data_IF_313506923146
#
_entry.id   IF_313506923146
#
_cell.length_a   1.000
_cell.length_b   1.000
_cell.length_c   1.000
_cell.angle_alpha   90.00
_cell.angle_beta   90.00
_cell.angle_gamma   90.00
#
_symmetry.space_group_name_H-M   'P 1'
#
loop_
_entity.id
_entity.type
_entity.pdbx_description
1 polymer ?
#
# COMPACT_ATOMS: atom_id res chain seq x y z
N UNK A 1 -7.68 -0.95 -22.32
CA UNK A 1 -7.31 0.04 -21.43
C UNK A 1 -8.19 1.08 -20.63
N UNK A 2 -7.12 1.98 -19.80
CA UNK A 2 -8.29 2.61 -18.65
C UNK A 2 -8.33 4.03 -19.31
N UNK A 3 -9.55 4.73 -18.75
CA UNK A 3 -10.00 5.99 -19.14
C UNK A 3 -8.42 7.08 -18.64
N UNK A 4 -8.42 8.24 -19.44
CA UNK A 4 -7.82 9.45 -19.39
C UNK A 4 -7.99 10.05 -17.75
N UNK A 5 -7.41 10.27 -17.16
CA UNK A 5 -7.24 10.51 -15.69
C UNK A 5 -7.90 9.99 -14.83
N UNK A 6 -7.86 8.08 -14.69
CA UNK A 6 -8.05 6.98 -14.30
C UNK A 6 -7.40 7.05 -12.86
N UNK A 7 -7.76 6.73 -11.79
CA UNK A 7 -7.02 6.53 -10.64
C UNK A 7 -7.30 5.41 -10.28
N UNK A 8 -6.15 4.54 -9.87
CA UNK A 8 -6.56 3.25 -9.34
C UNK A 8 -5.99 3.23 -7.78
N UNK A 9 -6.78 2.57 -7.28
CA UNK A 9 -6.67 2.94 -5.50
C UNK A 9 -6.49 1.55 -5.13
N UNK A 10 -5.32 1.09 -4.62
CA UNK A 10 -4.73 -0.15 -3.72
C UNK A 10 -5.43 -0.46 -2.38
N UNK A 11 -6.24 -1.15 -2.53
CA UNK A 11 -6.65 -1.70 -1.25
C UNK A 11 -5.74 -3.14 -0.60
N UNK A 12 -5.77 -3.93 0.77
CA UNK A 12 -5.52 -4.93 1.83
C UNK A 12 -6.53 -5.62 2.18
N UNK A 13 -6.39 -6.50 2.19
CA UNK A 13 -7.24 -7.65 3.11
C UNK A 13 -6.16 -8.21 4.25
N UNK A 14 -6.77 -7.82 5.54
CA UNK A 14 -5.45 -8.70 6.29
C UNK A 14 -5.35 -10.25 7.04
N UNK A 15 -6.47 -10.55 7.03
CA UNK A 15 -6.89 -11.70 8.14
C UNK A 15 -6.26 -13.10 7.49
N UNK A 16 -6.15 -12.83 5.87
CA UNK A 16 -5.57 -13.99 5.07
C UNK A 16 -4.24 -13.86 5.86
N UNK A 17 -3.34 -12.79 5.69
CA UNK A 17 -2.18 -12.63 5.91
C UNK A 17 -1.85 -13.10 7.11
N UNK A 18 -2.23 -12.25 8.31
CA UNK A 18 -2.30 -12.38 9.56
C UNK A 18 -2.29 -13.67 9.98
N UNK A 19 -3.30 -14.90 9.62
CA UNK A 19 -3.90 -16.15 9.61
C UNK A 19 -2.42 -16.98 9.90
N UNK A 20 -1.44 -16.62 8.62
CA UNK A 20 -0.18 -17.32 8.28
C UNK A 20 0.86 -16.60 8.43
N UNK A 21 1.10 -15.51 9.07
CA UNK A 21 2.36 -14.56 9.26
C UNK A 21 2.18 -14.04 10.60
N UNK A 22 1.12 -13.74 10.72
CA UNK A 22 1.00 -13.45 12.30
C UNK A 22 0.82 -11.65 12.58
N UNK A 23 2.55 -11.19 13.35
CA UNK A 23 2.54 -10.06 13.39
C UNK A 23 3.55 -9.52 12.23
N UNK A 24 4.16 -10.58 11.66
CA UNK A 24 4.78 -10.24 10.55
C UNK A 24 3.64 -9.67 9.24
N UNK A 25 2.35 -10.11 9.08
CA UNK A 25 1.71 -9.82 8.02
C UNK A 25 1.75 -8.39 7.65
N UNK A 26 1.93 -7.58 8.84
CA UNK A 26 1.47 -5.47 8.02
C UNK A 26 2.50 -5.22 7.73
N UNK A 27 4.13 -5.81 7.77
CA UNK A 27 5.02 -5.25 6.90
C UNK A 27 4.81 -5.98 5.46
N UNK A 28 4.59 -7.23 5.39
CA UNK A 28 4.61 -7.97 4.05
C UNK A 28 3.00 -7.07 3.39
N UNK A 29 1.85 -6.76 3.68
CA UNK A 29 1.26 -6.62 3.30
C UNK A 29 1.94 -4.89 2.61
N UNK A 30 2.40 -4.25 3.33
CA UNK A 30 3.01 -2.75 2.63
C UNK A 30 4.04 -3.22 1.54
N UNK A 31 4.39 -3.73 1.52
CA UNK A 31 5.56 -4.92 0.58
C UNK A 31 5.17 -4.90 -0.68
N UNK A 32 3.89 -6.09 -0.42
CA UNK A 32 2.86 -6.01 -1.29
C UNK A 32 2.48 -5.64 -2.34
N UNK A 33 1.83 -4.11 -1.18
CA UNK A 33 1.03 -3.17 -2.47
C UNK A 33 2.27 -2.13 -3.06
N UNK A 34 3.48 -1.86 -2.23
CA UNK A 34 4.54 -1.38 -2.67
C UNK A 34 4.83 -1.74 -4.02
N UNK A 35 5.16 -3.12 -4.18
CA UNK A 35 5.16 -4.13 -5.49
C UNK A 35 4.03 -3.78 -6.87
N UNK A 36 2.61 -3.84 -6.16
CA UNK A 36 1.79 -3.65 -7.28
C UNK A 36 1.60 -2.38 -7.68
N UNK A 37 2.43 -1.59 -6.57
CA UNK A 37 2.25 0.38 -7.37
C UNK A 37 3.38 -0.11 -8.22
N UNK A 38 4.37 0.11 -7.85
CA UNK A 38 5.77 -0.19 -8.92
C UNK A 38 5.44 -0.89 -9.85
N UNK A 39 4.49 -1.88 -10.51
CA UNK A 39 4.50 -2.55 -11.21
C UNK A 39 3.39 -1.85 -12.69
N UNK A 40 2.37 -1.49 -11.46
CA UNK A 40 1.43 -0.58 -12.32
C UNK A 40 2.16 0.90 -12.85
N UNK A 41 3.06 1.08 -12.42
CA UNK A 41 3.92 2.44 -12.48
C UNK A 41 4.89 2.36 -13.85
N UNK A 42 5.77 0.78 -13.98
CA UNK A 42 6.24 0.64 -14.59
C UNK A 42 5.59 0.31 -16.10
N UNK A 43 4.52 -0.59 -15.93
CA UNK A 43 3.53 -0.78 -17.21
C UNK A 43 2.38 0.32 -17.96
N UNK A 44 2.51 1.28 -17.07
CA UNK A 44 2.11 2.43 -17.71
C UNK A 44 2.89 3.62 -18.18
N UNK A 45 4.24 3.23 -18.34
CA UNK A 45 5.06 3.63 -19.80
C UNK A 45 4.80 3.81 -20.69
N UNK A 46 5.05 5.08 -21.30
CA UNK A 46 6.05 6.06 -21.34
C UNK A 46 5.11 7.09 -20.79
N UNK A 47 3.96 7.03 -19.97
CA UNK A 47 2.77 8.19 -19.53
C UNK A 47 3.11 8.42 -18.35
N UNK A 48 2.64 10.00 -18.14
CA UNK A 48 3.00 10.49 -16.60
C UNK A 48 2.37 9.46 -15.58
N UNK A 49 2.50 8.94 -14.90
CA UNK A 49 2.06 8.28 -13.81
C UNK A 49 2.82 9.09 -12.94
N UNK A 50 1.59 9.06 -10.98
CA UNK A 50 2.08 9.61 -10.33
C UNK A 50 1.42 9.01 -9.20
N UNK A 51 1.83 8.33 -8.03
CA UNK A 51 1.45 7.93 -6.98
C UNK A 51 1.89 8.36 -5.87
N UNK A 52 0.98 8.32 -4.73
CA UNK A 52 0.62 8.91 -3.21
C UNK A 52 0.44 8.03 -2.69
N UNK A 53 1.17 7.67 -1.47
CA UNK A 53 1.53 6.94 -0.54
C UNK A 53 0.84 7.74 1.06
N UNK A 54 0.37 8.58 1.02
CA UNK A 54 0.19 9.47 2.13
C UNK A 54 -1.21 10.18 1.99
N UNK A 55 -1.90 9.91 0.94
CA UNK A 55 -3.11 10.19 0.95
C UNK A 55 -4.23 9.58 2.23
N UNK A 56 -4.94 10.66 2.43
CA UNK A 56 -6.22 10.39 3.40
C UNK A 56 -7.25 8.87 2.96
N UNK A 57 -6.91 8.07 4.03
CA UNK A 57 -7.61 6.53 3.65
C UNK A 57 -8.93 6.76 3.27
N UNK A 58 -9.97 8.39 3.88
CA UNK A 58 -11.18 8.01 3.63
C UNK A 58 -11.59 8.59 2.73
N UNK A 59 -10.98 9.46 1.95
CA UNK A 59 -10.62 9.82 0.51
C UNK A 59 -10.04 8.46 -0.59
N UNK A 60 -9.53 7.84 -0.26
CA UNK A 60 -8.55 6.66 -0.74
C UNK A 60 -10.31 5.85 -0.78
N UNK A 61 -10.57 5.49 0.30
CA UNK A 61 -12.14 4.25 0.58
C UNK A 61 -13.13 5.20 -0.65
N UNK A 62 -13.38 6.27 -0.21
CA UNK A 62 -14.79 7.14 -1.38
C UNK A 62 -14.32 7.20 -2.57
N UNK A 63 -13.05 7.19 -3.49
CA UNK A 63 -12.32 7.09 -4.78
C UNK A 63 -12.52 5.67 -5.08
N UNK A 64 -12.14 4.82 -3.93
CA UNK A 64 -12.32 3.38 -4.74
C UNK A 64 -13.72 3.20 -4.97
N UNK A 65 -14.65 3.46 -4.18
CA UNK A 65 -16.49 3.11 -4.44
C UNK A 65 -16.13 2.39 -2.78
N UNK A 66 -15.56 2.41 -1.51
CA UNK A 66 -15.42 1.82 -0.65
C UNK A 66 -16.60 2.37 0.07
N UNK A 67 -17.37 1.89 1.33
CA UNK A 67 -17.93 2.45 2.60
C UNK A 67 -16.78 3.13 3.44
N UNK A 68 -17.17 4.56 3.99
CA UNK A 68 -15.84 5.17 4.84
C UNK A 68 -16.32 4.12 6.32
N UNK A 69 -15.10 4.28 6.93
CA UNK A 69 -14.62 3.33 7.95
C UNK A 69 -15.73 3.25 9.25
N UNK A 70 -16.52 4.16 9.51
CA UNK A 70 -17.84 4.28 10.39
C UNK A 70 -19.02 3.85 9.71
N UNK A 71 -19.23 3.93 8.45
CA UNK A 71 -20.29 3.66 7.81
C UNK A 71 -20.34 1.81 7.57
N UNK A 72 -18.67 1.69 7.25
CA UNK A 72 -18.17 -0.44 7.10
C UNK A 72 -18.94 -1.40 8.21
N UNK A 73 -18.74 -0.30 9.80
CA UNK A 73 -19.17 -1.23 10.47
C UNK A 73 -20.58 -1.58 10.48
N UNK A 74 -21.29 -0.54 10.52
CA UNK A 74 -22.95 -1.03 10.21
C UNK A 74 -23.54 -1.72 8.93
N UNK A 75 -22.73 -1.13 7.96
CA UNK A 75 -23.19 -1.83 6.35
C UNK A 75 -22.84 -3.25 6.20
N UNK A 76 -21.02 -3.43 6.56
CA UNK A 76 -20.98 -4.91 6.18
C UNK A 76 -20.18 -5.30 7.52
N UNK A 77 -21.24 -5.80 8.17
CA UNK A 77 -21.26 -7.41 9.26
C UNK A 77 -20.79 -8.39 8.79
N UNK A 78 -19.24 -8.46 9.35
CA UNK A 78 -18.96 -9.93 8.76
C UNK A 78 -18.27 -9.81 7.45
N UNK A 79 -18.03 -8.43 6.68
CA UNK A 79 -16.92 -8.59 5.53
C UNK A 79 -15.69 -8.55 6.13
N UNK A 80 -14.49 -9.10 5.57
CA UNK A 80 -13.46 -8.63 5.81
C UNK A 80 -12.96 -7.11 5.48
N UNK A 81 -12.85 -6.40 6.33
CA UNK A 81 -12.55 -4.93 5.56
C UNK A 81 -11.33 -4.74 4.62
N UNK A 82 -11.74 -3.99 3.32
CA UNK A 82 -10.82 -3.63 2.55
C UNK A 82 -10.37 -2.28 3.47
N UNK A 83 -8.97 -2.62 3.39
CA UNK A 83 -7.98 -1.22 3.92
C UNK A 83 -6.89 -0.25 2.51
N UNK A 84 -7.72 0.42 2.22
CA UNK A 84 -6.55 1.21 0.99
C UNK A 84 -5.40 1.99 1.72
N UNK A 85 -4.75 1.79 0.54
CA UNK A 85 -3.47 2.52 1.29
C UNK A 85 -2.66 3.39 0.09
N UNK A 86 -3.12 3.57 -1.10
CA UNK A 86 -2.11 3.88 -2.09
C UNK A 86 -2.80 4.35 -3.15
N UNK A 87 -2.93 5.54 -3.96
CA UNK A 87 -3.08 5.62 -5.57
C UNK A 87 -2.17 6.14 -6.19
N UNK A 88 -2.79 5.76 -7.41
CA UNK A 88 -1.46 5.79 -8.67
C UNK A 88 -2.58 6.66 -9.74
N UNK A 89 -2.31 7.58 -9.83
CA UNK A 89 -3.01 8.48 -10.99
C UNK A 89 -2.51 8.18 -12.50
N UNK A 90 -2.90 8.22 -13.40
CA UNK A 90 -2.24 7.88 -14.61
C UNK A 90 -2.95 8.58 -15.75
N UNK A 91 -2.22 9.75 -15.76
CA UNK A 91 -2.88 10.98 -16.35
C UNK A 91 -2.64 10.92 -17.93
N UNK A 92 -3.04 11.09 -18.91
CA UNK A 92 -3.41 11.57 -20.02
C UNK A 92 -2.22 12.49 -20.38
N UNK A 93 -1.87 12.22 -21.65
CA UNK A 93 -0.88 13.16 -22.32
C UNK A 93 -1.82 14.65 -22.71
N UNK A 94 -2.83 14.10 -22.98
CA UNK A 94 -3.83 15.11 -23.66
C UNK A 94 -4.64 15.91 -23.05
N UNK A 95 -4.53 15.86 -21.75
CA UNK A 95 -5.26 16.52 -21.07
C UNK A 95 -5.46 18.03 -20.24
N UNK A 96 -5.96 18.72 -21.21
CA UNK A 96 -5.67 20.29 -20.84
C UNK A 96 -5.60 21.18 -19.79
N UNK A 97 -5.81 20.47 -18.90
CA UNK A 97 -5.95 21.32 -17.68
C UNK A 97 -5.35 19.52 -16.64
N UNK A 98 -4.66 19.81 -15.59
CA UNK A 98 -4.21 19.05 -14.66
C UNK A 98 -5.43 18.76 -13.71
N UNK A 99 -6.26 17.84 -13.32
CA UNK A 99 -7.11 17.52 -12.42
C UNK A 99 -6.01 17.76 -11.30
N UNK A 100 -6.51 19.24 -10.42
CA UNK A 100 -5.49 19.81 -8.91
C UNK A 100 -6.12 18.64 -7.71
N UNK A 101 -7.03 18.06 -8.06
CA UNK A 101 -7.48 16.74 -6.85
C UNK A 101 -8.22 16.08 -8.24
N UNK A 102 -7.22 14.73 -8.20
CA UNK A 102 -8.08 13.13 -9.21
C UNK A 102 -8.91 12.49 -8.13
N UNK A 103 -8.01 12.74 -6.73
CA UNK A 103 -8.81 11.48 -5.46
C UNK A 103 -10.45 12.02 -5.38
N UNK A 104 -10.45 13.55 -5.22
CA UNK A 104 -11.60 14.28 -4.94
C UNK A 104 -12.53 13.90 -5.93
N UNK A 105 -12.20 13.75 -7.46
CA UNK A 105 -13.26 13.73 -8.08
C UNK A 105 -13.81 12.25 -8.73
N UNK A 106 -12.95 11.24 -7.98
CA UNK A 106 -13.18 9.93 -8.13
C UNK A 106 -14.02 9.80 -6.83
N UNK A 107 -13.57 10.41 -5.28
CA UNK A 107 -14.74 10.14 -4.37
C UNK A 107 -15.91 10.67 -4.77
N UNK A 108 -16.25 11.37 -5.58
CA UNK A 108 -17.25 12.11 -5.81
C UNK A 108 -18.56 11.13 -6.20
N UNK A 109 -18.06 10.10 -6.95
CA UNK A 109 -18.88 8.94 -7.85
C UNK A 109 -19.56 8.22 -6.94
N UNK A 110 -20.72 8.13 -7.27
CA UNK A 110 -21.54 6.42 -6.32
C UNK A 110 -20.62 5.70 -5.90
N UNK A 111 -21.17 5.18 -4.85
CA UNK A 111 -20.15 4.28 -3.96
C UNK A 111 -20.53 2.62 -4.93
N UNK A 112 -19.75 2.00 -4.92
CA UNK A 112 -19.99 0.69 -5.45
C UNK A 112 -21.24 -0.11 -4.66
N UNK A 113 -21.52 -1.36 -5.39
CA UNK A 113 -22.61 -1.80 -4.46
C UNK A 113 -22.09 -2.71 -3.53
N UNK A 114 -23.55 -2.97 -2.27
CA UNK A 114 -23.17 -3.72 -1.44
C UNK A 114 -22.34 -5.03 -1.44
N UNK A 115 -21.43 -5.55 -1.20
CA UNK A 115 -20.83 -6.94 -1.37
C UNK A 115 -21.05 -7.82 -0.44
N UNK A 116 -21.44 -9.11 -1.11
CA UNK A 116 -21.77 -10.22 -1.08
C UNK A 116 -21.33 -10.68 0.76
N UNK A 117 -22.42 -11.12 1.45
CA UNK A 117 -21.56 -11.30 2.58
C UNK A 117 -21.05 -13.07 2.93
N UNK A 118 -19.90 -13.64 3.77
CA UNK A 118 -18.99 -14.20 3.57
C UNK A 118 -19.73 -15.17 4.58
N UNK A 119 -20.54 -16.42 4.65
CA UNK A 119 -21.11 -17.08 5.62
C UNK A 119 -19.64 -17.34 6.61
N UNK A 120 -20.07 -16.91 7.98
CA UNK A 120 -19.43 -17.62 9.00
C UNK A 120 -18.43 -16.26 9.45
N UNK A 121 -17.80 -15.34 8.16
CA UNK A 121 -17.06 -14.19 8.79
C UNK A 121 -17.85 -13.63 10.12
N UNK A 122 -18.72 -13.30 10.68
CA UNK A 122 -19.47 -12.34 11.40
C UNK A 122 -19.45 -12.58 13.05
N UNK A 123 -18.58 -14.01 13.46
CA UNK A 123 -19.20 -14.54 15.19
C UNK A 123 -18.17 -14.71 15.67
N UNK A 124 -17.02 -14.00 14.77
CA UNK A 124 -15.62 -14.56 15.75
C UNK A 124 -14.89 -12.86 16.05
N UNK A 125 -14.87 -12.37 17.34
CA UNK A 125 -14.06 -11.45 17.42
C UNK A 125 -12.69 -11.48 16.76
N UNK A 126 -12.10 -10.64 16.53
CA UNK A 126 -10.44 -10.31 15.53
C UNK A 126 -9.13 -10.73 16.86
N UNK A 127 -8.84 -11.74 16.42
CA UNK A 127 -7.58 -11.58 17.33
C UNK A 127 -6.43 -10.58 17.25
N UNK A 128 -5.54 -10.78 18.60
CA UNK A 128 -5.42 -9.93 19.17
C UNK A 128 -4.22 -9.39 17.86
N UNK A 129 -3.17 -9.95 17.21
CA UNK A 129 -3.06 -9.83 16.03
C UNK A 129 -3.45 -9.03 14.80
N UNK A 130 -4.66 -9.57 14.37
CA UNK A 130 -5.41 -9.09 13.07
C UNK A 130 -5.97 -7.52 13.56
N UNK A 131 -6.60 -7.30 15.02
CA UNK A 131 -7.10 -5.78 15.38
C UNK A 131 -5.53 -5.12 15.40
N UNK A 132 -4.55 -5.37 16.24
CA UNK A 132 -3.06 -4.58 15.73
C UNK A 132 -3.00 -4.36 14.29
N UNK A 133 -3.03 -5.14 13.61
CA UNK A 133 -2.16 -5.24 11.82
C UNK A 133 -3.40 -4.36 11.27
N UNK A 134 -4.64 -4.21 11.55
CA UNK A 134 -5.61 -2.94 10.93
C UNK A 134 -5.50 -1.74 11.68
N UNK A 135 -4.86 -1.47 12.95
CA UNK A 135 -5.12 -0.65 13.69
C UNK A 135 -3.69 0.56 12.95
N UNK A 136 -2.83 -0.56 12.84
CA UNK A 136 -1.67 0.06 12.32
C UNK A 136 -2.12 0.89 10.70
N UNK A 137 -2.58 -0.39 9.93
CA UNK A 137 -2.63 0.21 8.40
C UNK A 137 -3.63 1.01 8.40
N UNK A 138 -4.61 1.64 9.14
CA UNK A 138 -5.77 2.70 9.53
C UNK A 138 -4.47 4.02 9.93
N UNK A 139 -3.40 3.71 10.85
CA UNK A 139 -3.36 5.28 11.46
C UNK A 139 -1.71 4.95 9.90
N UNK A 140 -1.86 4.40 9.23
CA UNK A 140 -0.48 4.71 8.46
C UNK A 140 -1.57 5.75 7.29
N UNK A 141 -2.66 5.41 7.27
CA UNK A 141 -3.44 5.96 6.13
C UNK A 141 -4.37 6.99 6.64
N UNK A 142 -3.83 7.46 7.84
CA UNK A 142 -4.50 8.83 8.50
C UNK A 142 -3.63 9.78 8.06
N UNK A 143 -3.63 10.06 6.58
CA UNK A 143 -2.22 10.75 6.21
C UNK A 143 -3.68 12.44 5.65
N UNK A 144 -3.00 13.54 4.92
CA UNK A 144 -3.66 14.38 4.98
C UNK A 144 -3.80 14.61 3.29
N UNK A 145 -3.60 15.87 3.28
CA UNK A 145 -3.47 16.03 1.35
C UNK A 145 -2.47 15.13 0.79
N UNK A 146 -2.58 14.86 -0.07
CA UNK A 146 -2.19 13.51 -0.76
C UNK A 146 -0.99 13.95 -1.73
N UNK A 147 0.16 13.49 -1.54
CA UNK A 147 1.48 14.06 -2.15
C UNK A 147 1.92 13.08 -3.19
N UNK A 148 1.29 13.73 -4.74
CA UNK A 148 1.59 13.14 -5.46
C UNK A 148 3.05 13.02 -6.29
N UNK A 149 3.47 12.23 -6.24
CA UNK A 149 5.32 11.80 -6.16
C UNK A 149 5.14 11.27 -7.88
N UNK A 150 6.29 12.03 -9.03
CA UNK A 150 5.95 11.12 -10.02
C UNK A 150 6.78 9.57 -9.96
N UNK A 151 5.95 8.70 -10.71
CA UNK A 151 7.04 7.41 -10.87
C UNK A 151 8.20 8.04 -12.02
N UNK A 152 8.97 7.85 -11.40
CA UNK A 152 10.17 7.54 -12.14
C UNK A 152 10.67 6.08 -12.23
N UNK A 153 11.10 5.79 -14.09
CA UNK A 153 11.23 4.37 -13.97
C UNK A 153 12.29 3.99 -13.37
N UNK A 154 13.01 3.08 -12.68
CA UNK A 154 14.65 3.21 -11.97
C UNK A 154 15.63 2.89 -13.39
N UNK A 155 16.59 3.67 -13.18
CA UNK A 155 17.42 3.67 -14.20
C UNK A 155 18.24 2.28 -14.30
N UNK A 156 18.46 1.50 -15.16
CA UNK A 156 18.97 0.39 -15.00
C UNK A 156 20.49 0.14 -13.59
N UNK A 157 19.95 -1.32 -13.26
CA UNK A 157 21.08 -1.18 -11.63
C UNK A 157 21.81 -1.55 -12.62
N UNK A 158 22.97 -0.89 -12.42
CA UNK A 158 24.92 -1.47 -12.74
C UNK A 158 25.32 -1.97 -11.03
N UNK A 159 26.24 -2.27 -11.83
CA UNK A 159 27.72 -2.89 -10.88
C UNK A 159 27.64 -1.84 -10.11
N UNK A 160 28.02 -0.61 -10.45
CA UNK A 160 28.23 0.34 -9.33
C UNK A 160 26.87 0.70 -8.81
N UNK A 161 25.54 1.07 -8.85
CA UNK A 161 24.34 0.89 -8.42
C UNK A 161 24.58 -0.14 -7.06
N UNK A 162 24.82 -1.19 -7.33
CA UNK A 162 25.20 -2.36 -7.14
C UNK A 162 26.26 -2.10 -5.57
N UNK A 163 27.52 -1.85 -6.01
CA UNK A 163 28.68 -1.08 -5.46
C UNK A 163 28.37 -0.25 -4.05
N UNK A 164 27.61 0.77 -5.02
CA UNK A 164 27.27 1.95 -3.86
C UNK A 164 26.25 1.85 -2.87
N UNK A 165 25.39 0.54 -2.89
CA UNK A 165 24.30 0.18 -2.12
C UNK A 165 24.59 -0.77 -1.16
N UNK A 166 25.42 -0.92 -1.36
CA UNK A 166 25.76 -1.81 -0.20
C UNK A 166 26.14 -0.99 1.26
N UNK A 167 26.05 -1.82 2.42
CA UNK A 167 25.95 -1.29 3.71
C UNK A 167 27.63 -1.87 4.40
N UNK A 168 27.98 -2.48 3.40
CA UNK A 168 29.53 -2.95 3.88
C UNK A 168 30.43 -3.43 2.73
N UNK A 169 31.35 -3.82 3.17
CA UNK A 169 32.79 -3.46 1.81
C UNK A 169 32.69 -4.54 1.76
N UNK A 170 32.87 -5.71 0.27
CA UNK A 170 33.08 -6.95 -0.77
C UNK A 170 34.25 -7.32 1.22
N UNK A 171 34.79 -6.94 1.44
CA UNK A 171 35.63 -7.70 1.81
C UNK A 171 35.34 -7.99 3.28
N UNK A 172 34.44 -7.44 3.89
CA UNK A 172 33.93 -7.32 4.92
C UNK A 172 32.66 -8.63 4.84
N UNK A 173 32.06 -8.94 3.79
CA UNK A 173 31.54 -9.91 3.56
C UNK A 173 32.18 -11.40 3.85
N UNK A 174 33.55 -11.00 3.13
CA UNK A 174 34.26 -12.36 3.20
C UNK A 174 35.30 -13.04 4.44
N UNK A 175 34.68 -12.08 5.47
CA UNK A 175 35.03 -12.47 7.22
C UNK A 175 33.73 -12.77 7.92
N UNK A 176 33.30 -13.68 8.90
CA UNK A 176 32.46 -14.37 9.73
C UNK A 176 32.98 -13.23 10.83
N UNK A 177 32.08 -12.56 11.53
CA UNK A 177 32.07 -11.89 12.37
C UNK A 177 33.18 -12.25 14.24
N UNK A 178 33.59 -11.27 14.05
CA UNK A 178 34.53 -11.99 14.82
C UNK A 178 33.56 -12.46 16.41
N UNK A 179 34.28 -13.95 16.82
CA UNK A 179 33.50 -14.74 17.90
C UNK A 179 33.22 -13.72 18.90
N UNK A 180 34.19 -12.91 19.22
CA UNK A 180 33.97 -11.83 20.67
C UNK A 180 33.27 -11.04 20.90
N UNK A 181 32.67 -10.50 19.17
CA UNK A 181 32.06 -9.54 19.05
C UNK A 181 30.16 -9.65 18.44
N UNK A 182 30.07 -10.97 18.08
CA UNK A 182 29.25 -12.03 18.25
C UNK A 182 28.52 -12.47 19.56
N UNK A 183 29.44 -12.80 20.41
CA UNK A 183 29.38 -13.85 21.56
C UNK A 183 28.34 -11.82 22.65
N UNK A 184 28.96 -11.10 22.22
CA UNK A 184 28.53 -9.83 22.71
C UNK A 184 27.02 -9.75 22.92
N UNK A 185 27.13 -9.90 21.09
CA UNK A 185 25.89 -9.08 21.01
C UNK A 185 24.37 -10.07 20.99
N UNK A 186 24.94 -11.80 21.50
CA UNK A 186 24.30 -12.80 21.42
C UNK A 186 24.24 -12.40 23.04
N UNK A 187 25.01 -12.17 23.81
CA UNK A 187 24.31 -11.90 25.66
C UNK A 187 24.12 -10.65 25.93
N UNK A 188 23.28 -9.79 24.73
CA UNK A 188 22.26 -9.07 25.12
C UNK A 188 21.05 -8.29 24.48
#
# INVERSE_FOLDING_TARGET
>A
DAPPGAVVVLTVTAARTVAHYGHRAWPLLLLDAGHAAAALALTAAPGDVRVSLDADGEELAAAAGLPRAAERRTRWTGVEPELPLAAIWLRSADALAPSTAPLTAWAALPCAADPLPQPGAGDNAPTCELASARSLLTYLAAGTDPTWRPAARPAPVTDETLRTRRSAALSDLAHPPAPDLLARVLAT
#
